data_IF_289051974714
#
_entry.id   IF_289051974714
#
_cell.length_a   1.000
_cell.length_b   1.000
_cell.length_c   1.000
_cell.angle_alpha   90.00
_cell.angle_beta   90.00
_cell.angle_gamma   90.00
#
_symmetry.space_group_name_H-M   'P 1'
#
loop_
_entity.id
_entity.type
_entity.pdbx_description
1 polymer ?
#
# COMPACT_ATOMS: atom_id res chain seq x y z
N UNK A 1 -7.66 -0.23 -24.22
CA UNK A 1 -6.64 -0.45 -23.34
C UNK A 1 -7.14 -1.68 -22.48
N UNK A 2 -6.53 -2.75 -22.12
CA UNK A 2 -6.64 -4.00 -21.28
C UNK A 2 -6.91 -3.29 -19.71
N UNK A 3 -7.91 -3.49 -19.12
CA UNK A 3 -7.63 -2.91 -17.88
C UNK A 3 -6.89 -3.31 -16.97
N UNK A 4 -5.51 -2.42 -16.91
CA UNK A 4 -4.92 -3.28 -16.16
C UNK A 4 -5.01 -3.42 -14.01
N UNK A 5 -6.27 -3.19 -13.72
CA UNK A 5 -6.78 -3.72 -12.27
C UNK A 5 -8.32 -3.30 -12.47
N UNK A 6 -9.25 -3.19 -11.06
CA UNK A 6 -10.15 -2.96 -10.98
C UNK A 6 -10.48 -2.93 -9.73
N UNK A 7 -10.99 -1.81 -9.96
CA UNK A 7 -11.41 -0.98 -8.44
C UNK A 7 -13.16 -1.92 -7.79
N UNK A 8 -13.32 -2.33 -6.71
CA UNK A 8 -14.80 -2.70 -6.35
C UNK A 8 -14.64 -2.34 -4.83
N UNK A 9 -16.17 -2.67 -4.55
CA UNK A 9 -16.71 -1.85 -3.22
C UNK A 9 -16.11 -3.13 -2.13
N UNK A 10 -16.00 -3.13 -1.17
CA UNK A 10 -15.75 -3.91 -0.10
C UNK A 10 -16.53 -3.81 1.02
N UNK A 11 -17.20 -4.93 1.59
CA UNK A 11 -18.11 -5.51 2.78
C UNK A 11 -16.97 -6.10 3.69
N UNK A 12 -16.33 -5.92 3.34
CA UNK A 12 -14.94 -6.58 4.19
C UNK A 12 -15.26 -6.31 5.98
N UNK A 13 -15.48 -7.19 7.22
CA UNK A 13 -15.98 -6.96 8.40
C UNK A 13 -14.61 -6.18 8.66
N UNK A 14 -14.45 -5.19 9.61
CA UNK A 14 -13.12 -4.87 10.77
C UNK A 14 -12.33 -3.63 10.01
N UNK A 15 -13.20 -2.69 9.00
CA UNK A 15 -12.41 -1.71 8.70
C UNK A 15 -13.11 -0.48 9.04
N UNK A 16 -13.08 0.30 9.69
CA UNK A 16 -13.66 1.47 10.56
C UNK A 16 -13.69 2.65 9.96
N UNK A 17 -14.37 1.90 8.36
CA UNK A 17 -14.23 3.08 7.18
C UNK A 17 -16.08 3.17 6.50
N UNK A 18 -16.71 4.56 6.47
CA UNK A 18 -17.53 4.69 5.84
C UNK A 18 -18.00 3.65 4.46
N UNK A 19 -16.79 3.63 3.48
CA UNK A 19 -16.92 3.20 2.06
C UNK A 19 -15.02 2.81 2.54
N UNK A 20 -15.23 1.58 1.83
CA UNK A 20 -14.24 0.36 1.32
C UNK A 20 -14.38 0.28 0.08
N UNK A 21 -13.20 0.07 -0.56
CA UNK A 21 -12.79 -0.55 -2.13
C UNK A 21 -11.61 -0.87 -1.94
N UNK A 22 -11.43 -2.33 -3.02
CA UNK A 22 -10.79 -3.03 -2.52
C UNK A 22 -9.92 -2.59 -4.13
N UNK A 23 -8.44 -2.72 -4.55
CA UNK A 23 -7.50 -2.93 -5.73
C UNK A 23 -7.16 -4.10 -6.42
N UNK A 24 -7.73 -4.94 -7.20
CA UNK A 24 -7.38 -5.91 -7.72
C UNK A 24 -6.89 -5.88 -9.03
N UNK A 25 -6.03 -6.88 -9.46
CA UNK A 25 -5.53 -7.42 -10.93
C UNK A 25 -5.69 -8.47 -10.70
N UNK A 26 -6.15 -9.36 -12.25
CA UNK A 26 -6.38 -10.98 -11.91
C UNK A 26 -7.09 -11.46 -10.78
N UNK A 27 -8.05 -10.95 -10.01
CA UNK A 27 -8.61 -11.31 -8.80
C UNK A 27 -7.79 -11.64 -7.66
N UNK A 28 -6.40 -10.40 -7.60
CA UNK A 28 -5.28 -10.38 -6.63
C UNK A 28 -5.66 -9.06 -6.02
N UNK A 29 -5.89 -9.32 -4.88
CA UNK A 29 -5.83 -7.87 -3.96
C UNK A 29 -4.31 -6.93 -3.93
N UNK A 30 -4.45 -5.91 -3.82
CA UNK A 30 -2.74 -5.20 -3.47
C UNK A 30 -3.15 -3.97 -3.06
N UNK A 31 -4.48 -3.36 -2.79
CA UNK A 31 -4.51 -2.32 -2.25
C UNK A 31 -5.72 -2.40 -1.34
N UNK A 32 -6.04 -1.20 -0.35
CA UNK A 32 -7.80 -0.91 -0.11
C UNK A 32 -7.15 0.86 -0.42
N UNK A 33 -8.76 1.28 -0.26
CA UNK A 33 -8.80 2.46 -0.26
C UNK A 33 -10.09 2.44 0.64
N UNK A 34 -9.92 3.42 1.60
CA UNK A 34 -10.66 3.00 3.24
C UNK A 34 -10.69 5.14 3.53
N UNK A 35 -11.69 5.60 3.62
CA UNK A 35 -12.79 6.68 4.40
C UNK A 35 -13.99 7.04 3.77
N UNK A 36 -13.92 8.17 3.36
CA UNK A 36 -15.52 8.69 3.24
C UNK A 36 -15.22 10.48 3.02
N UNK A 37 -15.79 10.90 2.25
CA UNK A 37 -16.12 12.42 1.33
C UNK A 37 -15.90 13.19 2.73
N UNK A 38 -14.86 13.79 3.12
CA UNK A 38 -13.71 13.85 1.89
C UNK A 38 -12.41 13.72 1.68
N UNK A 39 -12.41 12.36 2.23
CA UNK A 39 -10.76 12.02 2.85
C UNK A 39 -10.90 10.42 2.66
N UNK A 40 -9.60 9.66 1.93
CA UNK A 40 -9.66 8.41 1.39
C UNK A 40 -8.47 8.08 2.61
N UNK A 41 -8.10 6.79 2.62
CA UNK A 41 -6.54 6.76 2.60
C UNK A 41 -6.35 5.37 1.87
N UNK A 42 -4.97 5.55 1.10
CA UNK A 42 -4.52 4.22 -0.13
C UNK A 42 -3.46 3.33 0.69
N UNK A 43 -4.26 1.91 1.02
CA UNK A 43 -3.16 1.59 1.87
C UNK A 43 -2.82 -0.01 1.25
N UNK A 44 -1.93 -0.76 1.48
CA UNK A 44 -1.98 -1.84 1.44
C UNK A 44 -2.71 -3.04 2.07
N UNK A 45 -3.05 -4.33 0.75
CA UNK A 45 -4.27 -5.27 1.89
C UNK A 45 -3.60 -6.19 2.12
N UNK A 46 -4.06 -6.19 3.22
CA UNK A 46 -3.37 -7.11 4.41
C UNK A 46 -3.90 -9.06 4.03
N UNK A 47 -2.86 -9.63 4.29
CA UNK A 47 -3.04 -11.30 4.07
C UNK A 47 -4.42 -11.94 4.48
N UNK A 48 -5.01 -11.54 4.57
CA UNK A 48 -6.54 -11.98 5.57
C UNK A 48 -7.73 -11.31 4.57
N UNK A 49 -8.09 -11.56 3.27
CA UNK A 49 -9.18 -10.91 3.00
C UNK A 49 -10.53 -12.10 3.18
N UNK A 50 -11.70 -11.49 3.79
CA UNK A 50 -12.77 -12.04 3.97
C UNK A 50 -13.12 -12.64 2.87
N UNK A 51 -13.07 -12.39 1.50
CA UNK A 51 -13.67 -12.31 0.64
C UNK A 51 -13.43 -13.54 -0.32
N UNK A 52 -13.56 -14.86 0.00
CA UNK A 52 -12.98 -16.11 -0.75
C UNK A 52 -12.95 -16.23 -2.23
N UNK A 53 -13.67 -15.16 -2.64
CA UNK A 53 -13.05 -15.27 -4.44
C UNK A 53 -12.18 -14.34 -4.66
N UNK A 54 -11.44 -13.63 -3.91
CA UNK A 54 -10.11 -12.42 -4.56
C UNK A 54 -9.34 -13.54 -3.21
N UNK A 55 -7.94 -13.61 -4.36
CA UNK A 55 -6.65 -14.03 -3.69
C UNK A 55 -6.02 -12.64 -3.09
N UNK A 56 -5.23 -13.10 -1.91
CA UNK A 56 -4.30 -11.98 -1.74
C UNK A 56 -2.75 -12.20 -2.06
N UNK A 57 -2.14 -10.97 -2.52
CA UNK A 57 -1.01 -10.80 -2.89
C UNK A 57 0.07 -11.90 -2.33
N UNK A 58 0.64 -12.83 -3.24
CA UNK A 58 1.32 -13.30 -2.85
C UNK A 58 2.95 -13.50 -2.89
N UNK A 59 3.43 -12.27 -2.84
CA UNK A 59 4.29 -11.41 -3.05
C UNK A 59 4.26 -10.44 -2.02
N UNK A 60 4.28 -10.89 -0.90
CA UNK A 60 4.18 -9.50 0.19
C UNK A 60 4.95 -8.59 0.50
N UNK A 61 6.21 -9.15 0.13
CA UNK A 61 7.81 -7.96 -0.06
C UNK A 61 7.61 -7.28 -0.88
N UNK A 62 7.52 -7.66 -2.22
CA UNK A 62 7.19 -6.85 -3.38
C UNK A 62 5.98 -5.83 -3.12
N UNK A 63 5.12 -6.39 -2.43
CA UNK A 63 3.29 -5.18 -2.27
C UNK A 63 4.02 -3.61 -1.43
N UNK A 64 4.67 -4.66 -0.59
CA UNK A 64 4.82 -3.73 0.56
C UNK A 64 6.21 -2.70 -0.14
N UNK A 65 7.45 -3.13 -0.57
CA UNK A 65 8.14 -2.20 -0.97
C UNK A 65 7.74 -1.24 -2.36
N UNK A 66 6.60 -1.71 -3.07
CA UNK A 66 5.75 -0.81 -3.92
C UNK A 66 5.37 0.22 -3.59
N UNK A 67 4.68 -0.11 -2.08
CA UNK A 67 3.61 0.97 -1.41
C UNK A 67 4.97 1.89 -1.02
N UNK A 68 5.80 1.56 -0.18
CA UNK A 68 6.42 2.52 0.51
C UNK A 68 7.36 3.04 -0.76
N UNK A 69 7.70 2.80 -2.13
CA UNK A 69 8.37 3.61 -3.03
C UNK A 69 7.41 5.17 -3.82
N UNK A 70 6.06 4.17 -3.79
CA UNK A 70 5.34 4.95 -4.23
C UNK A 70 4.93 5.98 -3.21
N UNK A 71 4.63 5.77 -2.03
CA UNK A 71 4.51 7.13 -0.76
C UNK A 71 5.62 7.98 -0.78
N UNK A 72 6.65 7.47 -1.12
CA UNK A 72 8.05 8.27 -1.28
C UNK A 72 8.01 9.14 -2.67
N UNK A 73 7.61 8.34 -3.69
CA UNK A 73 7.29 9.54 -5.22
C UNK A 73 6.10 10.11 -5.06
N UNK A 74 5.23 10.42 -3.54
CA UNK A 74 3.98 11.08 -3.94
C UNK A 74 4.52 11.88 -2.78
N UNK A 75 5.59 11.89 -2.13
CA UNK A 75 6.10 12.73 -1.06
C UNK A 75 4.81 12.96 0.20
N UNK A 76 4.18 12.02 0.26
CA UNK A 76 3.02 11.37 1.05
C UNK A 76 3.41 11.09 2.80
N UNK A 77 5.03 10.23 2.60
CA UNK A 77 5.50 9.74 3.59
C UNK A 77 4.82 8.59 4.42
N UNK A 78 4.87 7.38 3.59
CA UNK A 78 4.04 6.42 4.17
C UNK A 78 4.67 5.97 5.79
N UNK A 79 2.66 5.38 5.93
CA UNK A 79 3.17 5.28 7.64
C UNK A 79 2.17 3.83 7.53
N UNK A 80 3.25 3.21 9.07
CA UNK A 80 2.69 1.86 9.49
C UNK A 80 1.69 1.90 9.97
N UNK A 81 0.37 1.14 9.78
CA UNK A 81 -0.51 1.34 10.75
C UNK A 81 -1.34 -0.18 10.83
N UNK A 82 -2.26 0.14 11.88
CA UNK A 82 -3.05 -0.96 12.51
C UNK A 82 -4.55 -1.27 12.10
N UNK A 83 -5.28 -2.11 11.61
CA UNK A 83 -6.48 -2.04 11.39
C UNK A 83 -6.91 -2.46 12.94
N UNK A 84 -8.44 -2.70 13.33
CA UNK A 84 -9.18 -2.74 14.39
C UNK A 84 -8.62 -4.48 15.20
N UNK A 85 -8.46 -5.09 14.04
CA UNK A 85 -8.16 -6.59 14.49
C UNK A 85 -6.25 -6.46 14.85
N UNK A 86 -5.47 -5.74 15.19
CA UNK A 86 -4.38 -5.68 15.00
C UNK A 86 -3.68 -5.71 14.12
N UNK A 87 -3.92 -5.89 12.55
CA UNK A 87 -3.12 -6.40 11.51
C UNK A 87 -2.49 -5.25 11.11
N UNK A 88 -1.19 -4.99 10.56
CA UNK A 88 -0.50 -4.13 10.36
C UNK A 88 -0.56 -3.44 8.66
N UNK A 89 -0.61 -2.44 8.18
CA UNK A 89 -0.31 -2.30 6.92
C UNK A 89 -0.08 -0.73 6.99
N UNK A 90 0.69 -0.92 5.34
CA UNK A 90 1.03 0.13 4.91
C UNK A 90 0.74 1.13 4.34
N UNK A 91 0.04 2.38 4.89
CA UNK A 91 -0.10 3.81 4.21
C UNK A 91 0.42 4.48 3.45
N UNK A 92 -0.83 4.67 1.84
CA UNK A 92 0.65 5.19 1.24
C UNK A 92 0.14 6.68 0.86
N UNK A 93 -0.65 6.99 1.15
CA UNK A 93 -1.52 8.36 1.17
C UNK A 93 -2.89 8.93 1.23
N UNK A 94 -3.38 9.75 1.98
CA UNK A 94 -4.31 10.50 2.47
C UNK A 94 -5.04 11.34 1.18
N UNK A 95 -5.72 10.80 0.10
CA UNK A 95 -6.82 11.81 -0.83
C UNK A 95 -7.54 12.02 -0.20
N UNK A 96 -7.11 13.58 -0.48
CA UNK A 96 -8.45 14.61 -0.23
C UNK A 96 -9.04 14.75 -1.77
N UNK A 97 -10.31 15.29 -1.70
CA UNK A 97 -11.62 15.67 -2.46
C UNK A 97 -11.78 16.44 -2.09
N UNK A 98 -11.24 18.37 -2.87
CA UNK A 98 -11.39 19.44 -2.53
C UNK A 98 -13.16 19.89 -2.78
N UNK A 99 -13.78 20.68 -2.65
CA UNK A 99 -15.53 20.54 -2.66
C UNK A 99 -15.24 21.32 -3.95
N UNK A 100 -14.36 21.64 -4.93
CA UNK A 100 -14.69 22.22 -5.66
C UNK A 100 -14.14 21.05 -7.25
N UNK A 101 -13.81 20.15 -6.87
CA UNK A 101 -12.93 18.71 -7.67
C UNK A 101 -13.98 17.87 -7.89
N UNK A 102 -14.49 17.51 -8.46
CA UNK A 102 -15.46 16.96 -9.07
C UNK A 102 -15.15 15.30 -8.99
N UNK A 103 -16.21 14.53 -9.03
CA UNK A 103 -15.60 13.08 -8.92
C UNK A 103 -15.34 11.81 -9.85
N UNK A 104 -15.18 13.11 -11.09
CA UNK A 104 -14.48 12.63 -12.25
C UNK A 104 -12.96 12.68 -12.25
N UNK A 105 -12.77 13.96 -11.78
CA UNK A 105 -11.13 14.45 -11.45
C UNK A 105 -10.71 13.07 -10.46
N UNK A 106 -11.43 13.45 -9.10
CA UNK A 106 -10.92 12.38 -8.55
C UNK A 106 -10.39 10.91 -8.89
N UNK A 107 -11.20 10.52 -9.57
CA UNK A 107 -11.10 9.33 -10.25
C UNK A 107 -10.32 9.18 -11.53
N UNK A 108 -10.24 10.06 -11.79
CA UNK A 108 -9.15 10.28 -13.09
C UNK A 108 -7.34 10.08 -12.24
N UNK A 109 -7.28 10.93 -11.03
CA UNK A 109 -5.76 11.41 -10.72
C UNK A 109 -5.67 10.18 -9.43
N UNK A 110 -7.02 9.03 -8.93
CA UNK A 110 -6.57 8.04 -8.08
C UNK A 110 -6.31 7.06 -9.43
N UNK A 111 -6.84 6.78 -10.44
CA UNK A 111 -6.65 6.36 -11.66
C UNK A 111 -4.93 5.82 -12.02
N UNK A 112 -4.59 7.48 -12.09
CA UNK A 112 -2.72 7.62 -12.29
C UNK A 112 -2.23 6.84 -11.45
N UNK A 113 -3.07 6.93 -9.98
CA UNK A 113 -1.75 6.62 -9.01
C UNK A 113 -1.79 5.10 -9.07
N UNK A 114 -3.27 4.80 -9.19
CA UNK A 114 -2.71 2.98 -8.98
C UNK A 114 -2.27 2.54 -10.72
N UNK A 115 -2.29 3.40 -11.32
CA UNK A 115 -1.06 3.02 -12.75
C UNK A 115 0.34 2.79 -12.44
N UNK A 116 0.42 4.38 -11.56
CA UNK A 116 1.83 4.10 -11.24
C UNK A 116 2.48 2.83 -10.51
N UNK A 117 1.30 2.87 -9.57
CA UNK A 117 1.94 1.98 -8.86
C UNK A 117 1.97 0.04 -9.15
N UNK A 118 1.18 -0.37 -10.03
CA UNK A 118 1.21 -1.17 -11.28
C UNK A 118 2.70 -1.33 -11.90
N UNK A 119 3.14 -0.03 -12.10
CA UNK A 119 3.95 0.17 -13.18
C UNK A 119 5.13 -0.29 -12.49
N UNK A 120 4.93 0.41 -11.04
CA UNK A 120 6.54 0.16 -10.07
C UNK A 120 6.79 -1.45 -9.68
N UNK A 121 4.89 -1.92 -9.63
CA UNK A 121 4.96 -3.20 -8.59
C UNK A 121 5.38 -3.96 -10.07
N UNK A 122 5.53 -4.23 -11.56
CA UNK A 122 5.59 -4.81 -12.48
C UNK A 122 7.23 -4.43 -13.04
N UNK A 123 7.51 -3.67 -12.71
CA UNK A 123 9.33 -3.20 -12.92
C UNK A 123 10.32 -3.89 -11.74
N UNK A 124 9.46 -4.47 -10.99
CA UNK A 124 10.34 -5.36 -9.80
C UNK A 124 11.17 -6.13 -10.29
N UNK A 125 12.48 -5.31 -9.62
CA UNK A 125 13.71 -6.33 -10.29
C UNK A 125 14.27 -6.97 -8.86
N UNK A 126 14.28 -8.18 -8.60
CA UNK A 126 14.97 -8.73 -7.28
C UNK A 126 16.10 -8.35 -7.09
N UNK A 127 16.40 -7.77 -5.86
CA UNK A 127 17.14 -7.76 -4.60
C UNK A 127 18.52 -7.18 -5.16
N UNK A 128 19.49 -7.65 -5.96
CA UNK A 128 20.66 -7.80 -6.51
C UNK A 128 21.47 -6.47 -7.06
N UNK A 129 20.82 -5.46 -7.40
CA UNK A 129 20.86 -4.10 -8.56
C UNK A 129 20.45 -3.09 -8.04
N UNK A 130 19.91 -2.48 -6.85
CA UNK A 130 19.43 -1.52 -5.81
C UNK A 130 20.38 -0.44 -5.55
N UNK A 131 20.35 0.41 -5.26
CA UNK A 131 21.63 1.05 -4.25
C UNK A 131 20.85 0.96 -2.99
N UNK A 132 21.81 0.91 -1.92
CA UNK A 132 21.15 0.69 -0.70
C UNK A 132 20.67 2.35 0.12
N UNK A 133 20.90 3.36 -0.47
CA UNK A 133 20.62 4.29 -0.27
C UNK A 133 19.15 4.67 -0.56
N UNK A 134 18.56 3.99 -1.23
CA UNK A 134 17.10 4.34 -1.83
C UNK A 134 16.28 3.32 -0.37
N UNK A 135 16.39 2.56 -0.03
CA UNK A 135 15.74 1.53 1.13
C UNK A 135 16.27 1.94 2.52
N UNK A 136 17.63 2.71 2.19
CA UNK A 136 17.70 3.39 3.84
C UNK A 136 16.79 4.80 3.82
N UNK A 137 16.49 5.48 2.67
CA UNK A 137 15.51 6.82 2.76
C UNK A 137 14.24 6.36 3.05
N UNK A 138 13.93 4.94 2.88
CA UNK A 138 12.71 4.49 3.13
C UNK A 138 12.56 4.09 4.56
N UNK A 139 13.66 3.17 4.96
CA UNK A 139 13.82 3.29 6.61
C UNK A 139 13.61 4.48 7.26
N UNK A 140 14.19 5.76 6.69
CA UNK A 140 14.73 6.72 8.06
C UNK A 140 12.82 7.25 7.63
N UNK A 141 11.81 7.12 6.51
CA UNK A 141 10.63 7.84 6.61
C UNK A 141 9.67 7.02 7.65
N UNK A 142 9.80 5.78 7.80
CA UNK A 142 8.76 4.80 8.47
C UNK A 142 9.62 4.68 9.81
N UNK A 143 10.56 5.05 10.19
CA UNK A 143 10.91 4.14 11.46
C UNK A 143 10.61 5.25 12.78
N UNK A 144 9.90 4.41 13.64
CA UNK A 144 9.20 5.34 14.51
C UNK A 144 10.25 5.94 15.84
N UNK A 145 11.60 5.38 15.77
CA UNK A 145 12.41 6.27 16.50
C UNK A 145 13.66 5.80 15.91
N UNK A 146 14.71 6.84 16.20
CA UNK A 146 16.20 6.70 15.22
C UNK A 146 17.02 5.57 16.33
N UNK A 147 16.06 4.70 16.89
CA UNK A 147 16.81 3.56 17.79
C UNK A 147 17.42 2.61 16.86
N UNK A 148 17.11 2.58 16.23
CA UNK A 148 18.09 1.47 14.50
C UNK A 148 17.21 0.09 14.96
N UNK A 149 16.01 -0.06 15.46
CA UNK A 149 15.45 -1.41 15.51
C UNK A 149 14.95 -1.75 14.02
N UNK A 150 14.74 -2.89 13.42
CA UNK A 150 14.26 -3.41 12.31
C UNK A 150 12.65 -2.84 12.57
N UNK A 151 12.12 -2.22 11.36
CA UNK A 151 10.91 -1.83 11.31
C UNK A 151 10.00 -3.03 10.66
N UNK A 152 8.74 -3.21 11.72
CA UNK A 152 7.65 -4.07 11.25
C UNK A 152 6.82 -3.13 10.29
N UNK A 153 6.90 -3.89 8.70
CA UNK A 153 5.65 -3.29 8.26
C UNK A 153 4.24 -3.84 7.88
N UNK A 154 4.31 -4.87 7.41
CA UNK A 154 2.94 -5.77 7.49
C UNK A 154 3.19 -7.28 6.85
N UNK A 155 2.43 -7.95 7.27
CA UNK A 155 2.59 -9.82 6.76
C UNK A 155 3.39 -10.22 6.87
N UNK A 156 4.59 -10.26 7.67
CA UNK A 156 5.63 -11.00 8.41
C UNK A 156 7.16 -9.57 7.92
N UNK A 157 6.80 -9.00 7.05
CA UNK A 157 7.55 -7.97 6.59
C UNK A 157 8.35 -6.95 7.31
N UNK A 158 9.68 -6.96 7.56
CA UNK A 158 10.66 -6.10 7.93
C UNK A 158 11.15 -5.39 7.36
N UNK A 159 12.14 -4.47 7.80
CA UNK A 159 12.56 -3.03 6.97
C UNK A 159 13.43 -2.89 7.73
N UNK A 160 15.25 -3.62 7.84
CA UNK A 160 15.96 -3.04 8.59
C UNK A 160 16.86 -1.55 8.35
N UNK A 161 17.79 -1.06 9.07
CA UNK A 161 18.34 0.20 9.11
C UNK A 161 19.42 -0.19 8.24
N UNK A 162 19.81 -0.63 7.51
CA UNK A 162 20.50 -0.62 6.35
C UNK A 162 19.87 -1.01 5.21
N UNK A 163 18.64 -0.71 5.22
CA UNK A 163 17.81 -0.84 3.70
C UNK A 163 17.46 -2.78 3.57
N UNK A 164 17.60 -3.34 4.45
CA UNK A 164 17.36 -4.54 3.55
C UNK A 164 15.95 -5.22 3.97
N UNK A 165 14.87 -5.24 3.39
CA UNK A 165 13.53 -6.00 3.51
C UNK A 165 14.01 -7.46 3.85
N UNK A 166 13.02 -7.53 4.35
CA UNK A 166 12.91 -9.35 4.85
C UNK A 166 11.78 -9.63 5.08
N UNK A 167 11.29 -11.27 4.15
CA UNK A 167 10.10 -11.76 4.91
C UNK A 167 10.82 -12.36 5.78
N UNK A 168 9.67 -12.22 7.12
CA UNK A 168 10.34 -13.46 8.63
C UNK A 168 9.37 -14.23 8.87
N UNK A 169 8.16 -14.39 7.97
CA UNK A 169 7.13 -15.16 8.77
C UNK A 169 6.31 -14.49 9.45
N UNK A 170 5.05 -15.23 9.87
CA UNK A 170 4.46 -15.02 11.30
C UNK A 170 4.57 -15.86 12.11
#
# INVERSE_FOLDING_TARGET
MARVFEISKSNKSGLNSKESYIVTRNKVSYLRILGAEPQWGLMTATADEDNKRIKVCPEQLRLVETALRLGNELTTSPLVEKDWAGREYVQICLIHQPPEQSDQELTHELSLVLHRFFELYDAWTVFSSRSDDDMVALYDAVAPDNAGSDVYLSDGIWLSRDGTLTDRGR
#
